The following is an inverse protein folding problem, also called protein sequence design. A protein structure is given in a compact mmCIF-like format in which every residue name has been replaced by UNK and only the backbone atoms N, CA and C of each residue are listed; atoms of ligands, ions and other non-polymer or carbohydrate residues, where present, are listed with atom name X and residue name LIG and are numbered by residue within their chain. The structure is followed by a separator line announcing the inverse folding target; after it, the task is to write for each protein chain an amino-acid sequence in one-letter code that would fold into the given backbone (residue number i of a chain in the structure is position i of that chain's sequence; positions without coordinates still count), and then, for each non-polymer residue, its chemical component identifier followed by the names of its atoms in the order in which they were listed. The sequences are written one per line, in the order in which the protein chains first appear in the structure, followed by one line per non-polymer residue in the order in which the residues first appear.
data_IF_898125275087
#
_entry.id   IF_898125275087
#
_cell.length_a   1.000
_cell.length_b   1.000
_cell.length_c   1.000
_cell.angle_alpha   90.00
_cell.angle_beta   90.00
_cell.angle_gamma   90.00
#
_symmetry.space_group_name_H-M   'P 1'
#
loop_
_entity.id
_entity.type
_entity.pdbx_description
1 polymer ?
#
# COMPACT_ATOMS: atom_id res chain seq x y z
N UNK A 1 -24.61 3.07 -13.39
CA UNK A 1 -23.31 3.15 -12.21
C UNK A 1 -22.19 3.43 -12.74
N UNK A 2 -21.25 4.30 -12.40
CA UNK A 2 -20.47 4.70 -13.02
C UNK A 2 -19.23 3.24 -12.58
N UNK A 3 -18.38 2.74 -12.90
CA UNK A 3 -17.53 1.63 -12.97
C UNK A 3 -16.50 2.54 -11.89
N UNK A 4 -16.30 1.20 -10.47
CA UNK A 4 -15.17 1.91 -10.07
C UNK A 4 -13.47 2.03 -10.52
N UNK A 5 -12.90 2.89 -10.12
CA UNK A 5 -11.26 2.86 -10.38
C UNK A 5 -10.61 2.05 -10.93
N UNK A 6 -10.45 0.90 -9.84
CA UNK A 6 -10.05 -0.87 -9.68
C UNK A 6 -10.53 -1.52 -10.98
N UNK A 7 -11.61 -1.76 -11.02
CA UNK A 7 -12.26 -2.02 -12.23
C UNK A 7 -12.34 -1.84 -13.26
N UNK A 8 -12.09 -0.21 -13.75
CA UNK A 8 -12.24 0.00 -15.03
C UNK A 8 -11.03 0.16 -15.71
N UNK A 9 -9.61 0.33 -14.88
CA UNK A 9 -8.32 -0.24 -14.98
C UNK A 9 -8.32 -1.60 -16.23
N UNK A 10 -8.79 -2.85 -15.10
CA UNK A 10 -8.58 -4.25 -15.26
C UNK A 10 -9.68 -3.63 -16.36
N UNK A 11 -10.90 -3.30 -17.14
CA UNK A 11 -11.39 -3.66 -18.05
C UNK A 11 -10.33 -2.75 -19.41
N UNK A 12 -9.80 -1.61 -19.23
CA UNK A 12 -9.61 -0.99 -19.70
C UNK A 12 -7.82 -2.05 -20.83
N UNK A 13 -7.34 -2.40 -19.77
CA UNK A 13 -6.12 -3.28 -20.31
C UNK A 13 -6.97 -4.68 -20.65
N UNK A 14 -8.00 -5.57 -20.48
CA UNK A 14 -8.23 -6.54 -21.45
C UNK A 14 -9.17 -5.96 -22.48
N UNK A 15 -9.79 -4.74 -22.30
CA UNK A 15 -9.97 -4.87 -23.54
C UNK A 15 -9.07 -3.58 -24.70
N UNK A 16 -7.33 -4.18 -24.23
CA UNK A 16 -6.76 -3.55 -25.25
C UNK A 16 -6.55 -1.68 -25.59
N UNK A 17 -6.84 -1.30 -24.58
CA UNK A 17 -7.10 0.08 -24.68
C UNK A 17 -5.70 0.87 -23.75
N UNK A 18 -5.82 -0.28 -22.85
CA UNK A 18 -4.26 0.49 -21.77
C UNK A 18 -3.02 -0.86 -22.22
N UNK A 19 -1.88 -0.20 -22.82
CA UNK A 19 -1.10 -1.29 -23.09
C UNK A 19 0.13 -1.50 -21.81
N UNK A 20 -0.39 -3.46 -22.37
CA UNK A 20 0.09 -4.13 -20.53
C UNK A 20 0.67 -5.23 -20.88
N UNK A 21 1.65 -5.72 -20.14
CA UNK A 21 2.41 -6.83 -20.16
C UNK A 21 1.51 -7.76 -19.65
N UNK A 22 1.85 -9.62 -20.24
CA UNK A 22 1.02 -10.27 -19.62
C UNK A 22 0.88 -10.57 -18.08
N UNK A 23 1.39 -10.30 -17.03
CA UNK A 23 1.12 -10.67 -15.96
C UNK A 23 0.16 -9.88 -15.05
N UNK A 24 0.40 -8.19 -16.24
CA UNK A 24 -0.75 -7.65 -15.37
C UNK A 24 -2.41 -7.85 -16.19
N UNK A 25 -1.98 -8.42 -17.54
CA UNK A 25 -3.21 -8.61 -17.89
C UNK A 25 -3.59 -10.14 -17.06
N UNK A 26 -3.26 -10.62 -16.35
CA UNK A 26 -4.22 -12.18 -16.02
C UNK A 26 -3.80 -11.48 -14.50
N UNK A 27 -3.39 -10.44 -13.68
CA UNK A 27 -4.20 -9.77 -12.79
C UNK A 27 -5.55 -9.14 -12.77
N UNK A 28 -5.68 -8.36 -14.41
CA UNK A 28 -6.66 -7.81 -14.21
C UNK A 28 -8.39 -8.99 -14.75
N UNK A 29 -7.98 -9.92 -15.47
CA UNK A 29 -8.43 -10.88 -15.74
C UNK A 29 -9.15 -11.50 -14.26
N UNK A 30 -7.87 -11.93 -13.52
CA UNK A 30 -8.65 -12.69 -12.14
C UNK A 30 -9.20 -12.09 -11.35
N UNK A 31 -8.72 -10.20 -11.60
CA UNK A 31 -10.11 -9.52 -10.63
C UNK A 31 -11.30 -9.59 -11.30
N UNK A 32 -11.60 -9.65 -12.49
CA UNK A 32 -12.62 -9.63 -13.39
C UNK A 32 -13.56 -11.29 -12.78
N UNK A 33 -12.79 -12.17 -13.03
CA UNK A 33 -13.32 -13.58 -13.03
C UNK A 33 -13.48 -13.96 -11.38
N UNK A 34 -12.91 -13.50 -10.78
CA UNK A 34 -13.01 -13.04 -9.32
C UNK A 34 -14.58 -12.44 -8.86
N UNK A 35 -14.53 -11.36 -9.20
CA UNK A 35 -16.07 -10.54 -9.51
C UNK A 35 -17.39 -11.11 -10.00
N UNK A 36 -17.02 -11.69 -10.63
CA UNK A 36 -18.23 -13.13 -11.08
C UNK A 36 -18.00 -13.93 -10.65
N UNK A 37 -17.60 -14.60 -10.21
CA UNK A 37 -16.89 -15.71 -8.90
C UNK A 37 -18.05 -15.42 -7.47
N UNK A 38 -18.19 -14.04 -6.63
CA UNK A 38 -18.38 -13.45 -5.87
C UNK A 38 -19.67 -13.51 -5.67
N UNK A 39 -20.68 -13.56 -7.02
CA UNK A 39 -21.94 -13.47 -7.16
C UNK A 39 -22.57 -15.03 -6.72
N UNK A 40 -21.93 -15.91 -6.87
CA UNK A 40 -22.33 -16.87 -6.41
C UNK A 40 -21.78 -17.94 -5.43
N UNK A 41 -22.68 -18.79 -4.46
CA UNK A 41 -22.22 -19.40 -3.18
C UNK A 41 -21.26 -20.60 -3.77
N UNK A 42 -20.13 -20.91 -3.06
CA UNK A 42 -19.73 -21.13 -1.94
C UNK A 42 -18.70 -19.77 -2.01
N UNK A 43 -18.26 -19.46 -3.38
CA UNK A 43 -17.43 -17.90 -3.20
C UNK A 43 -16.83 -17.47 -1.95
N UNK A 44 -15.78 -17.42 -1.08
CA UNK A 44 -15.04 -16.76 0.12
C UNK A 44 -14.73 -15.41 -0.58
N UNK A 45 -14.59 -15.05 -1.04
CA UNK A 45 -14.24 -13.75 -1.26
C UNK A 45 -15.08 -12.47 -1.44
N UNK A 46 -15.24 -11.29 -1.87
CA UNK A 46 -15.87 -10.11 -2.32
C UNK A 46 -15.02 -9.31 -2.39
N UNK A 47 -15.56 -8.59 -3.22
CA UNK A 47 -15.14 -6.88 -3.80
C UNK A 47 -15.69 -5.65 -3.46
N UNK A 48 -15.00 -5.32 -2.20
CA UNK A 48 -15.44 -3.90 -1.87
C UNK A 48 -15.39 -2.99 -2.40
N UNK A 49 -16.17 -1.90 -2.89
CA UNK A 49 -16.00 -1.13 -3.71
C UNK A 49 -15.50 0.26 -2.67
N UNK A 50 -16.48 0.24 -1.61
CA UNK A 50 -16.34 1.85 -0.27
C UNK A 50 -14.48 1.17 -0.26
N UNK A 51 -13.78 0.61 0.60
CA UNK A 51 -12.94 0.38 1.25
C UNK A 51 -11.84 0.30 -0.34
N UNK A 52 -12.32 -0.20 -1.51
CA UNK A 52 -11.41 -0.10 -2.93
C UNK A 52 -11.09 2.02 -3.15
N UNK A 53 -11.90 2.52 -3.00
CA UNK A 53 -11.99 3.88 -3.63
C UNK A 53 -11.45 4.55 -2.38
N UNK A 54 -11.71 3.78 -1.02
CA UNK A 54 -11.31 4.94 0.26
C UNK A 54 -10.02 5.64 0.35
N UNK A 55 -8.72 3.98 -0.01
CA UNK A 55 -7.69 4.09 -0.17
C UNK A 55 -6.90 4.93 -1.38
N UNK A 56 -7.93 4.84 -2.56
CA UNK A 56 -7.32 5.97 -3.80
C UNK A 56 -7.95 6.93 -3.43
N UNK A 57 -8.99 7.34 -2.69
CA UNK A 57 -9.81 8.87 -2.24
C UNK A 57 -8.19 9.61 -1.22
N UNK A 58 -7.92 8.64 -0.28
CA UNK A 58 -6.99 9.21 0.64
C UNK A 58 -5.39 9.48 -0.27
N UNK A 59 -5.28 8.66 -1.16
CA UNK A 59 -4.12 8.94 -1.66
C UNK A 59 -4.22 10.68 -2.76
N UNK A 60 -5.31 10.48 -3.14
CA UNK A 60 -5.77 11.93 -4.20
C UNK A 60 -5.90 12.95 -2.93
N UNK A 61 -6.00 12.94 -1.49
CA UNK A 61 -5.85 13.90 -0.63
C UNK A 61 -4.77 14.46 -0.23
N UNK A 62 -3.45 13.60 -0.60
CA UNK A 62 -2.02 13.83 -0.70
C UNK A 62 -1.57 15.42 -1.40
N UNK A 63 -0.01 15.63 -1.23
CA UNK A 63 0.71 16.77 -1.45
C UNK A 63 1.88 16.01 -2.34
N UNK A 64 1.93 16.16 -3.59
CA UNK A 64 3.74 15.88 -3.91
C UNK A 64 4.07 17.33 -3.25
N UNK A 65 4.80 17.07 -2.34
CA UNK A 65 5.54 18.37 -2.03
C UNK A 65 7.49 18.60 -2.73
N UNK A 66 7.18 18.39 -4.23
CA UNK A 66 8.63 18.21 -4.65
C UNK A 66 8.76 18.95 -5.88
N UNK A 67 9.30 19.72 -5.79
CA UNK A 67 9.73 20.40 -7.20
C UNK A 67 9.50 22.20 -6.51
N UNK A 68 9.33 22.86 -7.26
CA UNK A 68 9.16 24.32 -7.22
C UNK A 68 7.70 24.62 -6.48
N UNK A 69 6.71 24.09 -6.69
CA UNK A 69 5.56 24.21 -6.19
C UNK A 69 5.25 22.82 -5.57
N UNK A 70 4.12 23.17 -4.75
CA UNK A 70 2.95 21.64 -4.20
C UNK A 70 2.35 21.30 -5.04
N UNK A 71 1.96 19.86 -5.58
CA UNK A 71 0.97 19.45 -6.16
C UNK A 71 -0.34 18.65 -5.73
N UNK A 72 -1.56 18.71 -6.04
CA UNK A 72 -1.97 17.54 -5.84
C UNK A 72 -1.96 16.27 -6.38
N UNK A 73 -1.71 15.26 -5.47
CA UNK A 73 -1.90 13.87 -6.16
C UNK A 73 -3.11 13.15 -6.76
N UNK A 74 -2.15 13.10 -8.31
CA UNK A 74 -3.54 12.27 -8.97
C UNK A 74 -3.10 10.75 -8.94
N UNK A 75 -3.67 9.67 -8.55
CA UNK A 75 -3.34 8.51 -8.88
C UNK A 75 -3.56 8.28 -10.00
N UNK A 76 -2.74 7.57 -10.69
CA UNK A 76 -2.52 7.00 -12.71
C UNK A 76 -3.71 5.51 -12.37
N UNK A 77 -4.67 5.07 -13.10
CA UNK A 77 -4.89 4.28 -13.50
C UNK A 77 -4.29 3.20 -13.24
N UNK A 78 -3.44 2.56 -13.30
CA UNK A 78 -2.20 1.58 -12.16
C UNK A 78 -2.28 1.71 -10.91
N UNK A 79 -2.06 2.34 -10.33
CA UNK A 79 -2.03 2.66 -8.76
C UNK A 79 -3.20 2.93 -8.42
N UNK A 80 -4.52 3.36 -8.77
CA UNK A 80 -5.84 2.75 -8.47
C UNK A 80 -5.81 1.00 -8.69
N UNK A 81 -5.44 0.20 -9.58
CA UNK A 81 -5.78 -0.85 -9.65
C UNK A 81 -4.87 -1.65 -8.41
N UNK A 82 -3.64 -1.39 -8.06
CA UNK A 82 -2.99 -1.87 -7.17
C UNK A 82 -3.33 -1.37 -5.50
N UNK A 83 -3.88 0.08 -5.13
CA UNK A 83 -4.02 0.32 -4.21
C UNK A 83 -5.78 -0.27 -4.19
N UNK A 84 -6.98 -0.07 -4.79
CA UNK A 84 -7.77 -1.20 -4.96
C UNK A 84 -7.96 -2.23 -4.83
N UNK A 85 -7.01 -3.13 -5.47
CA UNK A 85 -7.10 -4.47 -5.12
C UNK A 85 -6.90 -4.88 -3.87
N UNK A 86 -5.61 -4.34 -3.56
CA UNK A 86 -5.24 -4.79 -2.12
C UNK A 86 -6.23 -4.55 -0.74
N UNK A 87 -7.01 -3.52 -0.76
CA UNK A 87 -7.61 -2.95 -0.13
C UNK A 87 -9.28 -3.22 -0.27
N UNK A 88 -9.51 -3.85 -1.38
CA UNK A 88 -11.36 -3.97 -1.86
C UNK A 88 -11.33 -5.68 -1.55
N UNK A 89 -10.41 -6.25 -2.21
CA UNK A 89 -10.66 -7.73 -2.16
C UNK A 89 -10.49 -7.96 -0.82
N UNK A 90 -12.16 -8.69 -0.38
CA UNK A 90 -12.37 -8.49 1.53
C UNK A 90 -12.94 -10.07 1.63
N UNK A 91 -12.36 -11.07 2.56
CA UNK A 91 -13.42 -12.32 3.42
C UNK A 91 -14.71 -11.89 3.10
N UNK A 92 -15.84 -12.88 3.32
CA UNK A 92 -17.15 -12.82 3.01
C UNK A 92 -17.47 -13.27 5.07
N UNK A 93 -16.46 -13.93 5.52
CA UNK A 93 -16.37 -14.08 6.95
C UNK A 93 -16.33 -13.30 8.01
N UNK A 94 -15.07 -12.29 7.74
CA UNK A 94 -14.42 -11.05 8.85
C UNK A 94 -14.33 -10.36 8.05
N UNK A 95 -14.44 -9.83 6.62
CA UNK A 95 -14.38 -8.46 6.21
C UNK A 95 -12.87 -8.08 6.59
N UNK A 96 -11.48 -9.55 6.53
CA UNK A 96 -9.84 -9.38 6.33
C UNK A 96 -9.83 -8.72 4.81
N UNK A 97 -8.89 -8.33 4.62
CA UNK A 97 -8.40 -8.46 3.40
C UNK A 97 -7.91 -9.63 3.22
N UNK A 98 -8.15 -9.82 1.35
CA UNK A 98 -7.63 -11.58 0.93
C UNK A 98 -6.73 -11.43 0.78
N UNK A 99 -5.99 -10.16 -0.16
CA UNK A 99 -4.22 -10.40 -0.58
C UNK A 99 -3.35 -10.01 0.52
N UNK A 100 -2.66 -11.33 1.62
CA UNK A 100 -2.17 -10.81 2.86
C UNK A 100 -0.87 -10.79 2.54
N UNK A 101 -0.22 -11.27 1.03
CA UNK A 101 1.13 -10.76 0.07
C UNK A 101 1.41 -10.32 -1.22
N UNK A 102 1.59 -9.31 -1.27
CA UNK A 102 1.72 -9.00 -2.85
C UNK A 102 3.00 -8.61 -3.21
N UNK A 103 3.21 -8.72 -4.61
CA UNK A 103 4.87 -8.06 -5.10
C UNK A 103 4.35 -7.25 -6.34
N UNK A 104 4.64 -6.27 -6.02
CA UNK A 104 4.79 -5.10 -7.07
C UNK A 104 6.11 -4.82 -7.75
N UNK A 105 6.40 -5.40 -8.64
CA UNK A 105 7.33 -4.80 -9.75
C UNK A 105 6.91 -3.64 -10.25
N UNK A 106 7.66 -2.55 -10.23
CA UNK A 106 7.50 -1.19 -11.27
C UNK A 106 9.00 -0.88 -11.33
N UNK A 107 9.17 0.04 -13.06
CA UNK A 107 10.34 0.54 -12.82
C UNK A 107 10.78 0.91 -12.31
N UNK A 108 11.67 2.24 -12.54
CA UNK A 108 12.50 2.77 -11.94
C UNK A 108 11.54 4.05 -12.59
N UNK A 109 11.51 5.53 -11.06
CA UNK A 109 10.63 6.39 -11.46
C UNK A 109 9.33 6.45 -11.84
N UNK A 110 8.89 4.94 -11.72
CA UNK A 110 7.70 5.15 -11.51
C UNK A 110 6.50 4.77 -9.80
N UNK A 111 6.87 5.99 -8.92
CA UNK A 111 6.26 5.87 -8.21
C UNK A 111 6.21 4.99 -7.16
N UNK A 112 7.20 3.71 -7.12
CA UNK A 112 6.67 2.52 -6.24
C UNK A 112 7.27 3.64 -4.68
N UNK A 113 8.23 3.78 -4.55
CA UNK A 113 8.25 4.54 -3.16
C UNK A 113 7.17 5.31 -2.91
N UNK A 114 6.69 6.02 -3.45
CA UNK A 114 5.29 6.95 -3.24
C UNK A 114 4.10 5.52 -2.96
N UNK A 115 4.03 4.90 -3.43
CA UNK A 115 2.75 3.98 -3.64
C UNK A 115 3.37 3.20 -2.17
N UNK A 116 4.52 3.21 -1.70
CA UNK A 116 4.54 2.10 -0.57
C UNK A 116 4.30 2.94 0.67
N UNK A 117 4.49 4.63 0.52
CA UNK A 117 4.29 5.15 1.10
C UNK A 117 3.16 5.92 1.91
N UNK A 118 1.97 5.81 0.75
CA UNK A 118 0.48 5.49 0.86
C UNK A 118 0.18 4.36 1.81
N UNK A 119 0.74 3.39 1.23
CA UNK A 119 0.30 2.22 1.79
C UNK A 119 0.71 2.16 3.26
N UNK A 120 1.79 2.93 3.89
CA UNK A 120 2.23 2.48 5.07
C UNK A 120 1.76 3.92 5.59
N UNK A 121 0.88 4.54 5.07
CA UNK A 121 0.44 5.73 6.36
C UNK A 121 -1.12 5.29 6.23
N UNK A 122 -1.92 4.83 5.32
CA UNK A 122 -3.37 4.63 5.38
C UNK A 122 -3.59 3.43 6.46
N UNK A 123 -2.63 2.46 6.29
CA UNK A 123 -2.42 0.84 6.71
C UNK A 123 -2.39 1.35 8.40
N UNK A 124 -1.37 2.56 8.69
CA UNK A 124 -0.72 2.41 9.87
C UNK A 124 -2.06 3.75 10.79
N UNK A 125 -2.96 4.48 10.00
CA UNK A 125 -3.55 5.27 10.86
C UNK A 125 -5.10 5.62 10.03
N UNK A 126 -5.10 5.07 9.32
CA UNK A 126 -6.63 5.08 8.70
C UNK A 126 -7.10 3.97 8.15
N UNK A 127 -6.54 3.02 8.71
CA UNK A 127 -7.79 1.11 8.30
C UNK A 127 -8.01 1.22 9.82
N UNK A 128 -9.07 0.38 10.22
CA UNK A 128 -9.80 -0.57 11.55
C UNK A 128 -8.72 -0.78 12.07
N UNK A 129 -7.50 -1.03 12.08
CA UNK A 129 -6.92 -2.23 12.88
C UNK A 129 -6.02 -1.21 13.75
N UNK A 130 -6.25 -1.34 15.24
CA UNK A 130 -5.52 -0.47 15.84
C UNK A 130 -4.38 -1.16 16.70
N UNK A 131 -3.18 -0.44 17.07
CA UNK A 131 -2.34 -0.92 18.23
C UNK A 131 -1.26 -1.77 16.91
N UNK A 132 -1.59 -1.35 15.72
CA UNK A 132 -0.72 -2.11 14.44
C UNK A 132 0.62 -1.48 14.28
N UNK A 133 1.50 -2.53 13.92
CA UNK A 133 3.12 -1.85 13.91
C UNK A 133 3.10 -2.22 12.03
N UNK A 134 3.63 -1.09 11.77
CA UNK A 134 3.90 -1.07 10.14
C UNK A 134 5.48 -0.80 10.21
N UNK A 135 6.26 -2.17 9.14
CA UNK A 135 7.68 -1.90 9.09
C UNK A 135 7.90 -1.42 7.66
N UNK A 136 8.76 -0.30 7.11
CA UNK A 136 9.45 -0.16 5.80
C UNK A 136 10.82 -0.75 6.13
N UNK A 137 10.93 -1.82 5.38
CA UNK A 137 12.14 -2.52 4.94
C UNK A 137 12.98 -2.64 4.00
N UNK A 138 14.49 -2.57 3.35
CA UNK A 138 15.43 -2.53 2.69
C UNK A 138 16.64 -3.22 3.10
N UNK A 139 17.23 -3.75 2.21
CA UNK A 139 18.94 -4.21 2.88
C UNK A 139 19.63 -3.30 3.43
N UNK A 140 19.41 -1.73 3.02
CA UNK A 140 20.16 -0.81 3.72
C UNK A 140 19.26 -0.19 4.41
N UNK A 141 19.92 0.71 5.81
CA UNK A 141 18.92 1.09 6.20
C UNK A 141 18.49 2.71 5.46
N UNK A 142 19.50 3.42 4.65
CA UNK A 142 19.19 4.54 3.85
C UNK A 142 18.10 4.17 2.16
N UNK A 143 18.02 3.21 2.10
CA UNK A 143 16.78 2.62 1.66
C UNK A 143 15.52 2.66 2.19
N UNK A 144 15.54 1.96 3.34
CA UNK A 144 14.51 2.05 4.57
C UNK A 144 14.00 2.94 4.51
N UNK A 145 14.84 4.10 4.90
CA UNK A 145 14.42 5.85 4.87
C UNK A 145 13.85 6.76 3.72
N UNK A 146 13.79 5.59 2.27
CA UNK A 146 13.24 6.76 1.30
C UNK A 146 11.47 5.86 1.36
N UNK A 147 11.27 5.18 2.61
CA UNK A 147 9.78 4.96 2.05
C UNK A 147 9.05 5.88 3.47
N UNK A 148 10.16 6.20 4.01
CA UNK A 148 10.40 6.38 5.57
C UNK A 148 9.82 8.14 5.09
N UNK A 149 10.44 8.55 4.93
CA UNK A 149 10.65 9.82 4.26
C UNK A 149 9.59 10.72 3.05
N UNK A 150 9.00 9.44 2.30
CA UNK A 150 7.87 9.81 1.85
C UNK A 150 7.06 9.88 2.67
N UNK A 151 6.31 9.51 3.29
CA UNK A 151 5.51 9.48 4.40
C UNK A 151 5.71 10.93 5.30
N UNK A 152 6.69 10.80 6.04
CA UNK A 152 6.83 13.00 6.73
C UNK A 152 7.10 13.76 5.40
N UNK A 153 7.21 13.71 4.15
CA UNK A 153 6.91 14.60 3.35
C UNK A 153 5.30 15.26 3.10
N UNK A 154 4.33 13.51 3.42
CA UNK A 154 2.89 13.98 3.00
C UNK A 154 2.26 14.56 4.31
N UNK A 155 2.93 14.14 5.46
CA UNK A 155 2.19 14.59 6.37
C UNK A 155 2.52 16.30 7.24
N UNK A 156 3.86 16.41 6.29
CA UNK A 156 4.64 17.82 6.57
C UNK A 156 3.67 18.54 5.50
N UNK A 157 3.10 18.14 4.19
CA UNK A 157 2.94 18.97 3.59
C UNK A 157 1.12 19.60 3.46
N UNK A 158 0.41 18.42 4.24
CA UNK A 158 -0.86 18.78 4.92
C UNK A 158 -1.11 18.95 6.63
N UNK A 159 -1.93 20.16 6.98
CA UNK A 159 -2.32 20.55 8.03
C UNK A 159 -3.18 19.10 9.04
N UNK A 160 -3.81 18.94 8.41
CA UNK A 160 -4.73 18.01 8.58
C UNK A 160 -3.92 16.90 9.22
N UNK A 161 -3.45 16.04 8.24
CA UNK A 161 -2.27 15.18 8.54
C UNK A 161 -1.75 14.91 9.03
N UNK A 162 -1.00 16.63 9.61
CA UNK A 162 0.32 16.75 10.63
C UNK A 162 -0.78 16.44 11.86
N UNK A 163 -1.80 16.61 11.88
CA UNK A 163 -2.75 16.56 13.04
C UNK A 163 -2.75 14.96 14.05
N UNK A 164 -3.01 14.19 12.45
CA UNK A 164 -2.83 12.41 12.74
C UNK A 164 -1.67 12.06 13.02
N UNK A 165 -0.44 12.68 13.20
CA UNK A 165 0.72 11.91 13.43
C UNK A 165 1.02 12.51 14.21
N UNK A 166 2.55 11.64 15.00
CA UNK A 166 3.73 12.19 15.51
C UNK A 166 5.41 11.68 15.06
N UNK A 167 6.18 12.50 14.66
CA UNK A 167 7.09 11.88 13.73
C UNK A 167 8.33 12.34 15.06
N UNK A 168 9.35 11.13 14.92
CA UNK A 168 10.33 10.82 15.75
C UNK A 168 11.60 10.74 14.62
N UNK A 169 12.53 11.77 14.27
CA UNK A 169 13.39 11.45 13.39
C UNK A 169 14.37 10.26 13.93
N UNK A 170 14.85 11.07 14.91
CA UNK A 170 16.21 10.44 15.89
C UNK A 170 15.82 9.06 15.98
N UNK A 171 14.64 8.37 15.36
CA UNK A 171 14.48 7.05 16.08
C UNK A 171 13.80 6.01 14.58
N UNK A 172 13.63 6.67 13.77
CA UNK A 172 12.79 6.80 12.41
C UNK A 172 11.50 5.79 12.41
N UNK A 173 10.79 6.71 13.70
CA UNK A 173 9.16 6.39 13.76
C UNK A 173 8.35 6.93 13.68
N UNK A 174 7.14 6.49 13.17
CA UNK A 174 6.17 7.77 13.31
C UNK A 174 4.82 7.05 14.15
N UNK A 175 4.45 7.60 14.87
CA UNK A 175 2.88 7.41 15.78
C UNK A 175 1.75 8.03 14.98
N UNK A 176 1.16 6.87 14.88
CA UNK A 176 -0.53 6.71 14.23
C UNK A 176 -0.87 7.21 15.37
N UNK A 177 -1.84 8.47 15.56
CA UNK A 177 -2.51 9.03 16.43
C UNK A 177 -3.94 8.74 16.58
N UNK A 178 -4.75 8.01 15.41
CA UNK A 178 -6.00 7.75 15.69
C UNK A 178 -6.20 6.05 15.85
N UNK A 179 -5.20 5.72 15.54
CA UNK A 179 -4.81 3.91 15.15
C UNK A 179 -4.44 3.33 16.59
N UNK A 180 -3.36 4.53 17.13
CA UNK A 180 -2.40 4.35 18.08
C UNK A 180 -1.17 3.13 17.62
N UNK A 181 -1.06 2.99 16.19
CA UNK A 181 -0.26 2.43 15.35
C UNK A 181 1.50 2.37 15.54
N UNK A 182 2.15 2.03 15.10
CA UNK A 182 3.55 2.90 14.66
C UNK A 182 3.77 2.56 13.25
N UNK A 183 4.60 3.26 12.64
CA UNK A 183 5.42 3.24 11.20
C UNK A 183 6.87 3.16 12.05
N UNK A 184 7.55 2.09 11.18
CA UNK A 184 9.03 1.72 11.56
C UNK A 184 9.95 1.70 10.54
N UNK A 185 10.79 2.91 10.26
CA UNK A 185 11.46 2.15 9.01
C UNK A 185 13.18 1.62 9.92
N UNK A 186 13.47 -0.25 9.17
CA UNK A 186 13.96 -0.98 10.18
C UNK A 186 15.34 -1.33 8.81
N UNK A 187 16.29 -1.16 9.06
CA UNK A 187 17.64 -1.76 8.83
C UNK A 187 17.80 -3.43 8.23
N UNK A 188 18.29 -4.07 7.27
CA UNK A 188 18.46 -5.59 7.00
C UNK A 188 19.11 -6.21 8.24
N UNK A 189 19.08 -5.51 9.51
CA UNK A 189 19.66 -6.06 10.53
C UNK A 189 18.23 -6.99 11.03
N UNK A 190 18.87 -8.57 10.85
CA UNK A 190 17.39 -8.82 11.65
C UNK A 190 17.64 -9.70 13.15
N UNK A 191 18.32 -9.34 13.71
CA UNK A 191 18.71 -9.72 15.13
C UNK A 191 18.01 -8.93 15.72
N UNK A 192 17.35 -7.95 15.47
CA UNK A 192 16.70 -7.00 16.30
C UNK A 192 15.23 -6.94 16.34
N UNK A 193 14.31 -8.16 15.38
CA UNK A 193 13.63 -8.13 15.14
C UNK A 193 12.44 -9.39 15.91
N UNK A 194 13.51 -9.57 16.70
CA UNK A 194 12.30 -10.77 16.89
C UNK A 194 11.43 -10.22 18.27
N UNK A 195 10.00 -11.16 18.15
CA UNK A 195 9.06 -10.73 18.92
C UNK A 195 8.11 -9.34 18.06
N UNK A 196 8.39 -8.90 17.00
CA UNK A 196 7.59 -8.16 15.96
C UNK A 196 6.09 -9.05 15.66
N UNK A 197 5.28 -7.85 15.45
CA UNK A 197 3.86 -8.52 15.20
C UNK A 197 3.49 -7.09 13.90
N UNK A 198 3.75 -8.20 12.97
CA UNK A 198 3.71 -6.96 12.01
C UNK A 198 1.93 -6.83 11.52
N UNK A 199 1.40 -5.69 11.45
CA UNK A 199 0.19 -5.71 10.74
C UNK A 199 0.46 -5.52 8.72
N UNK A 200 1.64 -4.50 8.85
CA UNK A 200 2.12 -4.78 7.56
C UNK A 200 3.61 -4.25 7.34
N UNK A 201 4.17 -5.09 6.82
CA UNK A 201 5.23 -5.19 5.97
C UNK A 201 5.62 -4.79 4.74
N UNK A 202 6.52 -3.66 4.85
CA UNK A 202 7.14 -3.30 3.40
C UNK A 202 8.53 -3.72 3.13
N UNK A 203 8.28 -4.48 2.28
CA UNK A 203 10.16 -4.83 1.73
C UNK A 203 10.47 -4.18 0.98
N UNK A 204 10.84 -3.38 0.64
CA UNK A 204 11.52 -3.03 -0.96
C UNK A 204 12.81 -3.10 -1.51
N UNK A 205 12.76 -3.19 -2.67
CA UNK A 205 14.04 -3.41 -3.28
C UNK A 205 14.56 -5.39 -2.70
N UNK A 206 13.32 -5.89 -2.77
CA UNK A 206 13.38 -7.24 -2.67
C UNK A 206 14.40 -8.17 -3.08
N UNK A 207 14.36 -8.16 -4.56
CA UNK A 207 16.02 -8.21 -5.29
C UNK A 207 17.13 -8.01 -4.88
N UNK A 208 17.09 -7.10 -4.20
CA UNK A 208 18.38 -6.84 -3.56
C UNK A 208 18.80 -7.67 -2.05
N UNK A 209 18.15 -8.23 -1.63
CA UNK A 209 18.08 -9.22 -0.08
C UNK A 209 18.77 -10.45 -0.32
N UNK A 210 19.88 -10.84 0.32
CA UNK A 210 21.02 -11.82 0.22
C UNK A 210 19.95 -13.30 0.66
N UNK A 211 19.17 -12.71 0.96
CA UNK A 211 17.99 -13.98 1.44
C UNK A 211 16.60 -13.96 1.58
N UNK A 212 15.44 -14.83 1.92
CA UNK A 212 14.36 -14.35 2.47
C UNK A 212 13.76 -14.23 4.21
N UNK A 213 15.40 -14.13 4.52
CA UNK A 213 15.00 -13.72 6.12
C UNK A 213 14.01 -12.73 6.81
N UNK A 214 14.26 -11.42 6.05
CA UNK A 214 13.41 -10.25 6.46
C UNK A 214 12.20 -10.59 6.21
N UNK A 215 11.76 -11.23 5.12
CA UNK A 215 10.23 -11.37 4.19
C UNK A 215 9.94 -12.45 5.43
N UNK A 216 10.29 -13.64 5.39
CA UNK A 216 9.81 -14.32 6.66
C UNK A 216 9.77 -14.04 8.09
N UNK A 217 10.39 -13.02 8.55
CA UNK A 217 10.50 -12.20 10.18
C UNK A 217 9.16 -11.53 9.73
N UNK A 218 8.37 -11.17 8.54
CA UNK A 218 7.35 -10.23 8.85
C UNK A 218 6.39 -10.75 8.52
N UNK A 219 6.19 -12.13 8.03
CA UNK A 219 4.93 -13.35 7.10
C UNK A 219 4.58 -13.29 9.08
#
# INVERSE_FOLDING_TARGET
MTTDRTTQYALDVLADKIVAGDLVKAACQRHIDDMKAAEAAPYRYYFDVEEAERIIDFAETLTIAEGEEEQPVTAYPFQCFILGSLNGWRTKDGHHRRFRTSYIQLGRQNGKSFLNGILAAYYGNFDKYKYGQVYCTATKKDQAMIVFNEIVKFINSDSDLSECFKIHEHNSTIDCKITHSKIKALSGDTKSIDGFRPYLGIVDEYHAHKDDQMYKLLE
#
